data_IF_369633961329
#
_entry.id   IF_369633961329
#
_cell.length_a   1.000
_cell.length_b   1.000
_cell.length_c   1.000
_cell.angle_alpha   90.00
_cell.angle_beta   90.00
_cell.angle_gamma   90.00
#
_symmetry.space_group_name_H-M   'P 1'
#
loop_
_entity.id
_entity.type
_entity.pdbx_description
1 polymer ?
#
# COMPACT_ATOMS: atom_id res chain seq x y z
N UNK A 1 -16.21 -10.99 0.01
CA UNK A 1 -15.78 -11.83 1.05
C UNK A 1 -14.31 -11.28 1.41
N UNK A 2 -13.71 -10.54 2.34
CA UNK A 2 -12.82 -10.04 2.59
C UNK A 2 -11.76 -11.51 3.08
N UNK A 3 -10.50 -11.05 2.16
CA UNK A 3 -9.69 -12.40 2.02
C UNK A 3 -8.37 -11.53 1.51
N UNK A 4 -6.88 -12.56 1.97
CA UNK A 4 -5.28 -12.09 1.56
C UNK A 4 -5.69 -11.60 -0.22
N UNK A 5 -6.58 -12.88 -0.92
CA UNK A 5 -6.59 -12.77 -2.09
C UNK A 5 -7.32 -11.17 -2.85
N UNK A 6 -8.47 -10.78 -2.22
CA UNK A 6 -9.11 -9.40 -2.27
C UNK A 6 -8.27 -8.30 -2.11
N UNK A 7 -7.78 -8.50 -0.83
CA UNK A 7 -6.42 -7.48 -0.38
C UNK A 7 -5.53 -6.92 -1.76
N UNK A 8 -4.81 -7.96 -2.00
CA UNK A 8 -3.51 -7.94 -2.84
C UNK A 8 -4.17 -7.07 -4.17
N UNK A 9 -5.88 -7.43 -4.61
CA UNK A 9 -6.31 -7.01 -5.88
C UNK A 9 -6.55 -5.67 -5.47
N UNK A 10 -7.22 -4.96 -4.51
CA UNK A 10 -6.86 -3.74 -4.12
C UNK A 10 -5.87 -3.38 -3.71
N UNK A 11 -4.60 -3.43 -3.33
CA UNK A 11 -3.42 -2.76 -3.48
C UNK A 11 -3.23 -2.13 -4.55
N UNK A 12 -3.05 -3.10 -6.16
CA UNK A 12 -2.34 -3.10 -6.94
C UNK A 12 -3.69 -2.68 -8.06
N UNK A 13 -4.97 -2.63 -7.55
CA UNK A 13 -5.66 -1.34 -8.32
C UNK A 13 -5.51 -0.25 -7.99
N UNK A 14 -5.46 0.31 -6.51
CA UNK A 14 -4.99 1.65 -6.31
C UNK A 14 -3.89 2.21 -6.53
N UNK A 15 -2.95 1.23 -6.69
CA UNK A 15 -1.65 1.58 -7.19
C UNK A 15 -1.69 1.25 -8.62
N UNK A 16 -1.75 1.30 -9.36
CA UNK A 16 -2.67 1.04 -10.89
C UNK A 16 -3.09 1.83 -11.28
N UNK A 17 -3.94 2.65 -10.53
CA UNK A 17 -5.29 3.95 -10.87
C UNK A 17 -4.22 5.07 -10.93
N UNK A 18 -3.54 5.39 -9.41
CA UNK A 18 -2.65 6.62 -9.59
C UNK A 18 -1.43 6.45 -10.21
N UNK A 19 -0.82 5.27 -10.48
CA UNK A 19 0.33 5.35 -11.77
C UNK A 19 -0.28 5.76 -13.03
N UNK A 20 -1.34 4.99 -13.05
CA UNK A 20 -2.06 5.46 -14.95
C UNK A 20 -2.45 6.92 -14.50
N UNK A 21 -3.00 7.52 -14.22
CA UNK A 21 -3.86 8.74 -13.88
C UNK A 21 -2.54 9.79 -13.99
N UNK A 22 -1.36 9.29 -13.00
CA UNK A 22 -0.29 10.19 -13.37
C UNK A 22 0.86 10.13 -14.45
N UNK A 23 0.44 9.49 -14.84
CA UNK A 23 1.34 9.01 -16.57
C UNK A 23 0.65 9.73 -17.57
N UNK A 24 -1.14 10.05 -17.27
CA UNK A 24 -1.37 10.74 -18.14
C UNK A 24 -1.86 11.83 -17.79
N UNK A 25 -1.59 12.34 -16.94
CA UNK A 25 -1.33 13.59 -16.18
C UNK A 25 -0.23 14.40 -16.45
N UNK A 26 0.72 13.88 -16.72
CA UNK A 26 2.28 13.94 -17.12
C UNK A 26 2.42 14.27 -18.66
N UNK A 27 1.21 13.43 -19.95
CA UNK A 27 1.59 13.45 -21.09
C UNK A 27 0.65 14.55 -21.26
N UNK A 28 -0.49 14.58 -21.24
CA UNK A 28 -1.63 16.18 -20.93
C UNK A 28 -1.88 17.24 -21.01
N UNK A 29 -0.98 17.45 -19.39
CA UNK A 29 -1.21 18.76 -18.67
C UNK A 29 -0.34 19.58 -19.47
N UNK A 30 -0.52 20.41 -19.74
CA UNK A 30 0.63 21.14 -20.30
C UNK A 30 1.27 22.20 -18.73
N UNK A 31 2.63 22.52 -18.58
CA UNK A 31 3.53 23.09 -17.60
C UNK A 31 3.04 22.14 -16.35
N UNK A 32 3.11 21.21 -15.99
CA UNK A 32 2.98 19.92 -15.04
C UNK A 32 4.63 19.56 -15.14
N UNK A 33 4.71 19.70 -13.96
CA UNK A 33 6.13 19.05 -13.59
C UNK A 33 6.36 17.37 -14.17
N UNK A 34 6.84 17.04 -14.70
CA UNK A 34 7.24 15.85 -15.68
C UNK A 34 8.30 15.05 -14.45
N UNK A 35 9.54 15.75 -14.45
CA UNK A 35 10.19 15.09 -13.11
C UNK A 35 9.70 14.73 -12.14
N UNK A 36 8.83 15.06 -11.41
CA UNK A 36 8.11 15.28 -9.72
C UNK A 36 6.89 14.03 -10.34
N UNK A 37 6.32 14.32 -12.02
CA UNK A 37 5.40 13.44 -11.92
C UNK A 37 5.79 11.67 -12.09
N UNK A 38 7.27 11.62 -12.52
CA UNK A 38 8.20 10.32 -12.98
C UNK A 38 8.72 9.89 -11.34
N UNK A 39 8.88 10.55 -10.62
CA UNK A 39 9.15 10.35 -9.26
C UNK A 39 8.24 9.84 -8.54
N UNK A 40 6.64 10.55 -8.35
CA UNK A 40 5.42 10.00 -7.90
C UNK A 40 5.00 8.88 -8.62
N UNK A 41 5.41 8.11 -9.86
CA UNK A 41 4.92 7.05 -10.75
C UNK A 41 5.86 5.95 -9.65
N UNK A 42 7.48 6.20 -9.78
CA UNK A 42 8.20 5.21 -9.38
C UNK A 42 7.86 4.85 -7.63
N UNK A 43 7.66 5.87 -6.92
CA UNK A 43 6.94 5.64 -5.91
C UNK A 43 5.75 5.14 -5.38
N UNK A 44 4.97 5.13 -6.50
CA UNK A 44 4.32 4.19 -6.75
C UNK A 44 3.94 2.96 -6.89
N UNK A 45 5.30 2.83 -7.65
CA UNK A 45 5.38 1.26 -7.76
C UNK A 45 6.32 0.44 -6.74
N UNK A 46 6.85 1.49 -6.03
CA UNK A 46 7.87 0.67 -4.58
C UNK A 46 6.51 0.36 -3.60
N UNK A 47 5.73 1.58 -3.42
CA UNK A 47 4.35 1.36 -3.00
C UNK A 47 3.48 -0.17 -3.04
N UNK A 48 3.47 -0.19 -3.86
CA UNK A 48 2.75 -1.59 -4.62
C UNK A 48 3.69 -2.76 -4.35
N UNK A 49 4.95 -2.52 -4.63
CA UNK A 49 5.76 -3.92 -4.48
C UNK A 49 5.92 -4.43 -2.95
N UNK A 50 6.41 -3.54 -1.92
CA UNK A 50 6.27 -3.31 -0.70
C UNK A 50 5.14 -3.96 0.04
N UNK A 51 3.96 -3.04 -0.23
CA UNK A 51 2.86 -3.74 0.37
C UNK A 51 2.74 -5.16 -0.05
N UNK A 52 2.65 -5.54 -1.15
CA UNK A 52 2.28 -6.71 -1.57
C UNK A 52 3.04 -8.19 -0.97
N UNK A 53 4.58 -7.51 -0.98
CA UNK A 53 6.01 -8.21 0.05
C UNK A 53 5.00 -8.55 1.53
N UNK A 54 4.24 -7.53 1.90
CA UNK A 54 4.20 -7.44 3.58
C UNK A 54 3.12 -8.38 4.00
N UNK A 55 2.43 -8.22 2.53
CA UNK A 55 0.72 -9.11 3.18
C UNK A 55 1.59 -11.05 3.04
N UNK A 56 2.32 -11.23 2.94
CA UNK A 56 2.65 -12.46 2.85
C UNK A 56 3.73 -12.22 4.65
N UNK A 57 3.07 -11.83 5.39
CA UNK A 57 3.77 -12.10 6.68
C UNK A 57 3.13 -13.52 7.56
N UNK A 58 4.04 -13.94 8.48
CA UNK A 58 3.86 -15.45 8.71
C UNK A 58 4.03 -15.34 10.14
N UNK A 59 3.43 -16.07 11.23
CA UNK A 59 3.62 -16.18 12.98
C UNK A 59 4.66 -17.08 12.67
N UNK A 60 5.36 -16.82 13.39
CA UNK A 60 6.38 -17.58 13.71
C UNK A 60 6.27 -18.76 15.08
N UNK A 61 5.98 -18.21 15.56
CA UNK A 61 5.46 -19.02 16.78
C UNK A 61 4.93 -20.62 16.68
N UNK A 62 5.03 -21.47 17.18
CA UNK A 62 4.15 -23.32 16.65
C UNK A 62 3.20 -23.52 17.71
N UNK A 63 2.29 -24.35 17.80
CA UNK A 63 1.45 -24.36 19.03
C UNK A 63 2.45 -24.84 20.36
N UNK A 64 3.26 -25.58 20.23
CA UNK A 64 4.21 -26.33 21.25
C UNK A 64 4.67 -24.85 22.06
N UNK A 65 5.04 -23.88 21.13
CA UNK A 65 5.56 -22.76 22.48
C UNK A 65 4.59 -22.14 23.17
N UNK A 66 3.13 -22.72 23.56
CA UNK A 66 1.97 -22.34 24.31
C UNK A 66 1.53 -23.70 24.72
N UNK A 67 1.19 -23.25 26.60
CA UNK A 67 0.59 -24.32 27.18
C UNK A 67 -0.31 -24.78 27.06
N UNK A 68 -1.50 -24.42 26.02
CA UNK A 68 -2.56 -24.67 25.13
C UNK A 68 -2.74 -24.38 23.55
N UNK A 69 -3.80 -24.97 23.21
CA UNK A 69 -4.08 -24.76 22.06
C UNK A 69 -5.18 -23.48 21.62
N UNK A 70 -5.82 -23.51 22.74
CA UNK A 70 -6.26 -22.11 22.78
C UNK A 70 -5.82 -20.65 22.95
N UNK A 71 -4.86 -20.64 23.75
CA UNK A 71 -3.64 -19.58 23.58
C UNK A 71 -3.03 -19.14 21.86
N UNK A 72 -2.31 -20.16 21.79
CA UNK A 72 -1.92 -20.70 20.14
C UNK A 72 -2.80 -19.93 19.61
N UNK A 73 -4.18 -20.15 19.46
CA UNK A 73 -5.03 -19.24 18.32
C UNK A 73 -5.48 -18.37 18.82
N UNK A 74 -5.63 -17.77 20.01
CA UNK A 74 -5.30 -16.29 20.34
C UNK A 74 -4.53 -15.43 20.11
N UNK A 75 -3.47 -15.97 20.32
CA UNK A 75 -1.97 -15.37 19.70
C UNK A 75 -2.00 -15.54 18.51
N UNK A 76 -2.60 -16.38 17.72
CA UNK A 76 -2.12 -16.28 16.16
C UNK A 76 -2.95 -15.39 15.72
N UNK A 77 -4.23 -15.25 15.98
CA UNK A 77 -5.28 -14.27 15.40
C UNK A 77 -4.94 -12.74 15.85
N UNK A 78 -4.37 -12.41 17.28
CA UNK A 78 -4.08 -10.95 17.38
C UNK A 78 -2.84 -10.50 16.52
N UNK A 79 -1.57 -11.74 16.37
CA UNK A 79 -0.83 -11.03 15.27
C UNK A 79 -1.42 -10.95 13.87
N UNK A 80 -2.09 -11.66 13.77
CA UNK A 80 -2.67 -11.41 11.97
C UNK A 80 -3.40 -10.07 12.03
N UNK A 81 -4.41 -9.63 13.21
CA UNK A 81 -4.93 -8.60 13.40
C UNK A 81 -3.96 -7.41 13.35
N UNK A 82 -3.35 -7.48 14.65
CA UNK A 82 -2.07 -5.96 14.12
C UNK A 82 -1.73 -6.15 13.37
N UNK A 83 -0.95 -7.07 12.65
CA UNK A 83 -0.23 -6.95 10.95
C UNK A 83 -1.17 -6.32 10.34
N UNK A 84 -2.00 -6.54 9.78
CA UNK A 84 -2.72 -6.49 8.94
C UNK A 84 -3.39 -5.18 9.29
N UNK A 85 -3.88 -4.70 10.41
CA UNK A 85 -4.13 -3.45 10.69
C UNK A 85 -3.28 -2.38 10.44
N UNK A 86 -1.83 -2.72 11.07
CA UNK A 86 -0.85 -1.48 10.68
C UNK A 86 -0.11 -1.62 9.30
N UNK A 87 -0.58 -2.51 8.69
CA UNK A 87 0.28 -2.39 6.99
C UNK A 87 -1.20 -1.93 6.03
N UNK A 88 -2.71 -1.56 6.65
CA UNK A 88 -3.69 -0.69 6.06
C UNK A 88 -3.08 0.46 6.43
N UNK A 89 -2.77 0.69 7.69
CA UNK A 89 -2.58 2.29 7.85
C UNK A 89 -1.39 2.56 7.25
N UNK A 90 -0.43 2.12 7.15
CA UNK A 90 0.87 2.50 6.97
C UNK A 90 0.86 2.50 5.13
N UNK A 91 0.21 1.38 4.46
CA UNK A 91 -0.23 1.53 3.14
C UNK A 91 -0.86 3.08 2.75
N UNK A 92 -2.34 3.48 3.49
CA UNK A 92 -2.97 5.11 3.55
C UNK A 92 -2.29 5.92 3.56
N UNK A 93 -1.29 6.04 4.77
CA UNK A 93 -0.32 6.72 4.74
C UNK A 93 0.52 7.44 3.38
N UNK A 94 1.47 6.18 3.01
CA UNK A 94 1.79 6.30 1.80
C UNK A 94 1.17 6.92 0.75
N UNK A 95 -0.07 5.92 0.74
CA UNK A 95 -0.88 6.53 -0.77
C UNK A 95 -1.42 8.21 -0.37
N UNK A 96 -1.74 8.75 0.57
CA UNK A 96 -2.17 10.06 0.88
C UNK A 96 -0.82 10.96 0.87
N UNK A 97 0.40 10.60 0.75
CA UNK A 97 1.58 11.20 0.48
C UNK A 97 2.12 11.41 -0.95
N UNK A 98 1.55 10.16 -1.68
CA UNK A 98 1.78 10.36 -3.16
C UNK A 98 1.44 11.00 -3.63
N UNK A 99 -0.31 10.77 -3.40
CA UNK A 99 -1.41 11.90 -3.70
C UNK A 99 -1.15 13.39 -3.58
N UNK A 100 -0.70 13.79 -2.07
CA UNK A 100 -0.26 14.96 -2.22
C UNK A 100 1.16 15.83 -3.06
N UNK A 101 1.90 14.73 -3.57
CA UNK A 101 2.81 14.95 -3.93
C UNK A 101 2.49 15.28 -5.60
N UNK A 102 1.63 14.53 -6.04
CA UNK A 102 1.12 14.40 -7.49
C UNK A 102 0.90 16.00 -7.21
N UNK A 103 -0.34 16.08 -6.55
CA UNK A 103 -0.96 17.67 -6.40
C UNK A 103 0.02 19.08 -6.25
N UNK A 104 1.07 18.57 -6.00
CA UNK A 104 1.99 19.65 -5.75
C UNK A 104 2.90 19.22 -7.33
N UNK A 105 3.11 18.49 -7.72
CA UNK A 105 3.59 18.72 -9.21
C UNK A 105 2.46 19.17 -10.32
N UNK A 106 1.05 19.38 -10.00
CA UNK A 106 0.62 20.26 -10.92
C UNK A 106 0.41 20.96 -10.84
N UNK A 107 0.19 22.08 -11.85
CA UNK A 107 0.59 23.19 -12.91
C UNK A 107 -0.22 24.23 -11.35
N UNK A 108 0.51 25.25 -10.63
CA UNK A 108 -0.36 26.31 -9.96
C UNK A 108 -1.04 27.13 -10.70
N UNK A 109 -2.32 26.89 -10.12
CA UNK A 109 -3.37 28.63 -10.66
C UNK A 109 -2.80 29.65 -10.74
N UNK A 110 -2.48 30.72 -12.15
CA UNK A 110 -2.30 31.82 -11.87
C UNK A 110 -3.29 32.39 -11.17
#
# INVERSE_FOLDING_TARGET
MANKRSLKKQIRYICGDIAGETLLAKTLIPGIDKAAMTDVIVKTAELQTTALCRTNIAFDKTPKDFENKAKYRAARRKYYRQAFDKLSETFNNQVLAVVKEMNAAMPKKK
#
